data_IF_935490541668
#
_entry.id   IF_935490541668
#
_cell.length_a   1.000
_cell.length_b   1.000
_cell.length_c   1.000
_cell.angle_alpha   90.00
_cell.angle_beta   90.00
_cell.angle_gamma   90.00
#
_symmetry.space_group_name_H-M   'P 1'
#
loop_
_entity.id
_entity.type
_entity.pdbx_description
1 polymer ?
#
# COMPACT_ATOMS: atom_id res chain seq x y z
N UNK A 1 -2.10 12.45 17.81
CA UNK A 1 -2.86 11.75 18.38
C UNK A 1 -2.90 10.26 17.74
N UNK A 2 -2.23 9.43 18.38
CA UNK A 2 -2.52 8.10 17.61
C UNK A 2 -4.02 7.45 17.35
N UNK A 3 -4.85 8.43 17.96
CA UNK A 3 -6.50 8.07 17.92
C UNK A 3 -7.12 8.36 16.61
N UNK A 4 -6.05 9.61 16.44
CA UNK A 4 -6.71 9.99 15.20
C UNK A 4 -5.89 9.45 13.80
N UNK A 5 -5.03 8.36 14.26
CA UNK A 5 -4.74 7.57 12.71
C UNK A 5 -5.45 6.56 12.30
N UNK A 6 -6.42 6.17 12.69
CA UNK A 6 -7.45 4.91 12.34
C UNK A 6 -7.45 5.22 10.26
N UNK A 7 -7.83 4.48 9.77
CA UNK A 7 -8.00 4.53 8.46
C UNK A 7 -9.99 3.98 8.52
N UNK A 8 -10.45 3.09 9.10
CA UNK A 8 -11.52 3.10 9.29
C UNK A 8 -12.18 4.57 9.45
N UNK A 9 -11.89 5.62 9.94
CA UNK A 9 -12.13 6.95 9.89
C UNK A 9 -12.74 7.32 8.77
N UNK A 10 -11.82 7.28 7.56
CA UNK A 10 -12.18 7.62 6.10
C UNK A 10 -13.47 7.24 5.48
N UNK A 11 -14.32 6.14 6.46
CA UNK A 11 -15.72 5.48 5.61
C UNK A 11 -16.26 6.02 5.33
N UNK A 12 -16.83 7.14 6.25
CA UNK A 12 -17.77 7.83 6.43
C UNK A 12 -17.67 8.50 4.54
N UNK A 13 -16.32 9.87 4.93
CA UNK A 13 -16.19 10.78 4.09
C UNK A 13 -15.87 9.77 2.20
N UNK A 14 -15.42 8.48 2.54
CA UNK A 14 -15.37 7.96 1.48
C UNK A 14 -16.72 7.43 0.50
N UNK A 15 -17.97 6.87 1.72
CA UNK A 15 -18.78 6.95 0.76
C UNK A 15 -19.24 8.28 0.80
N UNK A 16 -19.44 9.71 1.53
CA UNK A 16 -20.12 10.47 0.88
C UNK A 16 -19.79 10.92 -0.06
N UNK A 17 -18.23 11.01 -0.43
CA UNK A 17 -17.73 11.70 -1.53
C UNK A 17 -16.66 10.75 -2.47
N UNK A 18 -18.07 9.87 -3.26
CA UNK A 18 -17.21 8.45 -3.95
C UNK A 18 -16.30 9.11 -5.09
N UNK A 19 -16.47 10.09 -5.53
CA UNK A 19 -15.65 10.58 -6.55
C UNK A 19 -13.87 11.06 -6.01
N UNK A 20 -13.79 11.28 -4.61
CA UNK A 20 -12.68 11.60 -4.06
C UNK A 20 -12.42 10.05 -4.00
N UNK A 21 -11.25 10.17 -4.37
CA UNK A 21 -9.87 8.93 -3.85
C UNK A 21 -8.91 9.92 -2.77
N UNK A 22 -9.26 8.46 -1.82
CA UNK A 22 -8.04 8.27 -0.81
C UNK A 22 -6.99 7.50 -0.54
N UNK A 23 -6.32 8.38 -0.33
CA UNK A 23 -4.72 7.23 -0.32
C UNK A 23 -4.07 6.99 1.45
N UNK A 24 -3.95 6.05 1.42
CA UNK A 24 -3.57 5.87 3.16
C UNK A 24 -2.34 5.33 2.58
N UNK A 25 -1.84 5.97 3.78
CA UNK A 25 0.15 5.99 3.96
C UNK A 25 0.57 5.10 4.43
N UNK A 26 2.08 4.30 3.70
CA UNK A 26 2.66 3.28 4.18
C UNK A 26 1.85 2.08 5.15
N UNK A 27 0.89 1.60 3.52
CA UNK A 27 0.21 0.35 4.55
C UNK A 27 -1.09 0.35 5.57
N UNK A 28 -1.00 1.86 5.79
CA UNK A 28 -1.54 2.05 7.21
C UNK A 28 -0.94 1.97 8.19
N UNK A 29 0.68 2.00 8.31
CA UNK A 29 1.10 2.15 9.29
C UNK A 29 0.97 1.73 10.73
N UNK A 30 0.94 0.77 11.28
CA UNK A 30 0.35 0.09 12.37
C UNK A 30 -1.18 -0.33 12.29
N UNK A 31 -1.96 0.41 11.01
CA UNK A 31 -3.38 0.08 11.72
C UNK A 31 -3.94 -1.16 9.77
N UNK A 32 -2.98 -1.65 9.75
CA UNK A 32 -3.08 -2.79 8.66
C UNK A 32 -4.04 -3.35 8.42
N UNK A 33 -4.70 -3.61 9.11
CA UNK A 33 -5.59 -4.80 9.29
C UNK A 33 -7.59 -3.89 9.02
N UNK A 34 -6.75 -2.71 9.68
CA UNK A 34 -8.08 -1.13 8.91
C UNK A 34 -8.01 -0.60 7.65
N UNK A 35 -6.97 -0.96 6.87
CA UNK A 35 -6.29 -0.14 5.45
C UNK A 35 -6.95 -1.80 4.75
N UNK A 36 -6.62 -3.06 4.97
CA UNK A 36 -7.69 -3.90 4.46
C UNK A 36 -9.04 -4.05 4.70
N UNK A 37 -9.58 -3.93 5.54
CA UNK A 37 -11.41 -3.52 6.14
C UNK A 37 -11.26 -2.73 4.66
N UNK A 38 -11.21 -1.33 4.44
CA UNK A 38 -11.36 -0.48 4.00
C UNK A 38 -11.25 -0.57 2.41
N UNK A 39 -10.32 -1.37 2.00
CA UNK A 39 -9.81 -1.86 0.47
C UNK A 39 -10.69 -2.89 0.46
N UNK A 40 -10.76 -3.71 1.13
CA UNK A 40 -12.27 -4.49 0.45
C UNK A 40 -13.94 -4.23 0.83
N UNK A 41 -14.18 -2.78 1.10
CA UNK A 41 -15.77 -2.61 1.25
C UNK A 41 -15.78 -1.33 0.45
N UNK A 42 -14.48 -0.46 0.32
CA UNK A 42 -15.02 0.74 -0.86
C UNK A 42 -13.78 0.96 -2.00
N UNK A 43 -14.30 1.19 -3.07
CA UNK A 43 -13.30 1.42 -4.59
C UNK A 43 -12.33 2.26 -4.30
N UNK A 44 -13.00 3.47 -4.00
CA UNK A 44 -12.22 5.11 -3.94
C UNK A 44 -11.10 5.24 -2.88
N UNK A 45 -10.45 3.75 -1.78
CA UNK A 45 -9.48 4.29 -1.17
C UNK A 45 -8.57 2.77 -1.49
N UNK A 46 -7.64 3.74 -1.84
CA UNK A 46 -5.98 3.49 -2.17
C UNK A 46 -5.13 2.64 -1.18
N UNK A 47 -3.81 2.84 -1.10
CA UNK A 47 -2.96 3.00 -0.59
C UNK A 47 -1.67 2.73 -0.57
N UNK A 48 -0.68 3.20 -0.21
CA UNK A 48 0.78 3.09 -0.64
C UNK A 48 1.69 2.52 0.48
N UNK A 49 2.79 2.27 -0.41
CA UNK A 49 3.84 0.94 -0.01
C UNK A 49 4.99 1.77 0.88
N UNK A 50 5.11 3.39 0.95
CA UNK A 50 6.24 4.16 0.99
C UNK A 50 6.56 4.32 2.52
N UNK A 51 7.68 4.25 3.25
CA UNK A 51 8.49 4.33 4.19
C UNK A 51 9.31 3.26 4.62
N UNK A 52 10.11 2.61 5.38
CA UNK A 52 10.74 1.70 6.04
C UNK A 52 9.78 0.64 6.29
N UNK A 53 8.58 0.69 6.47
CA UNK A 53 7.41 -0.02 6.67
C UNK A 53 8.26 -0.87 8.14
N UNK A 54 8.76 -0.39 8.87
CA UNK A 54 8.96 -0.88 10.25
C UNK A 54 7.98 -0.85 11.11
N UNK A 55 7.10 -0.63 10.84
CA UNK A 55 5.68 -0.47 11.90
C UNK A 55 5.86 -2.01 12.07
N UNK A 56 5.75 -2.92 10.64
CA UNK A 56 5.32 -4.54 10.45
C UNK A 56 6.25 -5.20 11.98
N UNK A 57 7.21 -4.55 12.53
CA UNK A 57 7.39 -5.12 13.80
C UNK A 57 6.90 -5.05 15.05
N UNK A 58 6.02 -3.90 15.35
CA UNK A 58 4.52 -3.95 16.28
C UNK A 58 3.49 -4.37 16.22
N UNK A 59 2.91 -5.35 15.29
CA UNK A 59 2.08 -6.03 15.25
C UNK A 59 2.02 -7.37 15.91
N UNK A 60 0.73 -7.85 16.57
CA UNK A 60 0.84 -9.14 17.08
C UNK A 60 1.18 -10.18 16.75
N UNK A 61 1.57 -10.41 15.29
CA UNK A 61 1.99 -11.27 14.18
C UNK A 61 3.19 -11.08 13.40
N UNK A 62 3.95 -11.81 12.92
CA UNK A 62 5.29 -11.57 12.05
C UNK A 62 4.77 -11.64 10.60
N UNK A 63 5.01 -10.54 10.30
CA UNK A 63 4.66 -9.96 9.31
C UNK A 63 6.18 -9.71 8.52
N UNK A 64 6.62 -10.42 6.93
CA UNK A 64 7.20 -9.64 6.16
C UNK A 64 6.77 -8.75 4.87
N UNK A 65 7.51 -8.18 4.42
CA UNK A 65 6.81 -7.43 3.03
C UNK A 65 6.04 -7.77 2.03
N UNK A 66 6.55 -9.23 1.93
CA UNK A 66 5.70 -10.39 0.94
C UNK A 66 4.60 -10.65 1.75
N UNK A 67 3.68 -10.94 2.97
CA UNK A 67 3.43 -10.97 3.23
C UNK A 67 1.78 -10.07 3.59
N UNK A 68 2.66 -8.64 3.87
CA UNK A 68 1.66 -7.59 3.09
C UNK A 68 1.30 -7.46 1.82
N UNK A 69 2.29 -7.26 0.88
CA UNK A 69 1.53 -7.18 -0.33
C UNK A 69 1.08 -8.24 -1.00
N UNK A 70 0.86 -9.83 -0.15
CA UNK A 70 0.26 -10.78 -0.93
C UNK A 70 -1.69 -10.16 -0.11
N UNK A 71 -1.39 -9.86 1.44
CA UNK A 71 -2.67 -9.30 2.06
C UNK A 71 -3.40 -7.83 1.15
N UNK A 72 -2.51 -7.47 1.19
CA UNK A 72 -3.26 -5.97 0.48
C UNK A 72 -4.30 -6.63 -1.03
N UNK A 73 -3.10 -7.49 -1.83
CA UNK A 73 -3.86 -7.69 -2.88
C UNK A 73 -4.73 -9.18 -2.56
N UNK A 74 -4.80 -9.37 -1.75
CA UNK A 74 -6.17 -10.19 -1.26
C UNK A 74 -7.19 -9.60 -0.95
N UNK A 75 -7.21 -8.41 -0.66
CA UNK A 75 -8.27 -7.85 0.52
C UNK A 75 -8.63 -6.64 -1.04
N UNK A 76 -8.11 -5.90 -1.68
CA UNK A 76 -8.24 -4.76 -2.39
C UNK A 76 -8.03 -4.91 -4.20
N UNK A 77 -6.84 -6.02 -4.18
CA UNK A 77 -5.92 -6.06 -5.55
C UNK A 77 -5.06 -5.11 -5.98
N UNK A 78 -4.20 -5.82 -7.48
CA UNK A 78 -3.41 -4.68 -7.32
C UNK A 78 -3.55 -3.63 -7.41
N UNK A 79 -4.73 -2.99 -8.00
CA UNK A 79 -4.87 -2.00 -8.95
C UNK A 79 -5.14 -0.89 -7.69
N UNK A 80 -5.25 -1.13 -6.57
CA UNK A 80 -5.64 -0.44 -5.15
C UNK A 80 -3.92 -0.17 -4.36
N UNK A 81 -2.93 -0.70 -4.83
CA UNK A 81 -1.80 -0.42 -4.36
C UNK A 81 -1.00 0.71 -4.92
N UNK A 82 -0.62 1.59 -4.32
CA UNK A 82 0.74 2.99 -4.81
C UNK A 82 2.00 1.99 -4.76
N UNK A 83 2.96 2.34 -5.71
CA UNK A 83 4.16 2.36 -4.96
C UNK A 83 5.08 3.19 -4.44
N UNK A 84 5.94 3.73 -3.48
CA UNK A 84 6.24 4.73 -2.83
C UNK A 84 7.45 4.27 -1.97
N UNK A 85 8.40 5.09 -1.83
CA UNK A 85 9.84 5.03 -1.17
C UNK A 85 9.93 5.76 0.07
N UNK A 86 9.23 6.74 0.17
CA UNK A 86 9.34 7.96 1.01
C UNK A 86 10.88 8.62 1.50
N UNK A 87 11.43 8.76 0.00
CA UNK A 87 12.65 9.99 -0.35
C UNK A 87 12.33 10.74 0.18
N UNK A 88 13.59 11.44 0.72
CA UNK A 88 13.80 12.83 1.20
C UNK A 88 15.22 13.60 0.78
N UNK A 89 14.86 14.90 1.03
CA UNK A 89 16.58 15.63 0.45
C UNK A 89 17.94 14.87 1.16
N UNK A 90 18.66 15.40 0.36
CA UNK A 90 20.03 15.53 0.10
C UNK A 90 20.28 15.69 2.00
N UNK A 91 21.08 14.60 2.49
CA UNK A 91 21.82 13.54 2.07
C UNK A 91 21.16 12.10 1.90
N UNK A 92 20.11 12.10 1.91
CA UNK A 92 18.99 10.81 2.22
C UNK A 92 18.59 10.43 0.79
N UNK A 93 18.32 11.11 0.27
CA UNK A 93 17.45 11.36 -1.16
C UNK A 93 16.90 10.15 -1.77
N UNK A 94 17.63 8.95 -2.43
CA UNK A 94 16.75 8.24 -3.15
C UNK A 94 16.63 7.31 -2.68
N UNK A 95 15.94 6.62 -1.83
CA UNK A 95 16.00 5.33 -1.09
C UNK A 95 15.87 3.70 -1.83
N UNK A 96 16.86 3.75 -2.80
CA UNK A 96 16.96 2.71 -3.65
C UNK A 96 16.52 0.81 -2.85
N UNK A 97 16.85 1.06 -1.44
CA UNK A 97 16.86 -0.41 -0.82
C UNK A 97 15.48 -0.23 -0.27
N UNK A 98 14.57 0.37 -0.68
CA UNK A 98 13.13 -0.03 -0.30
C UNK A 98 12.51 -0.56 -1.70
N UNK A 99 12.93 0.43 -3.00
CA UNK A 99 12.41 -0.52 -3.83
C UNK A 99 13.18 -1.57 -4.24
N UNK A 100 14.21 -1.92 -3.98
CA UNK A 100 14.36 -3.43 -3.54
C UNK A 100 13.99 -4.23 -3.17
N UNK A 101 13.73 -3.63 -2.02
CA UNK A 101 12.74 -4.67 -0.92
C UNK A 101 11.17 -5.33 -1.26
N UNK A 102 10.54 -3.84 -2.01
CA UNK A 102 9.78 -4.34 -2.23
C UNK A 102 9.12 -5.09 -3.89
N UNK A 103 10.37 -4.48 -4.53
CA UNK A 103 10.35 -5.36 -6.16
C UNK A 103 10.86 -6.87 -5.82
N UNK A 104 11.45 -7.24 -4.94
CA UNK A 104 11.66 -8.71 -4.03
C UNK A 104 10.38 -9.08 -4.00
N UNK A 105 9.48 -8.78 -3.09
CA UNK A 105 8.54 -8.93 -2.45
C UNK A 105 7.47 -9.19 -3.49
N UNK A 106 7.20 -8.54 -4.57
CA UNK A 106 6.53 -8.73 -5.62
C UNK A 106 6.90 -10.20 -7.00
N UNK A 107 8.16 -9.93 -6.79
CA UNK A 107 8.72 -10.85 -7.45
C UNK A 107 8.61 -12.68 -6.74
N UNK A 108 8.81 -12.34 -5.23
CA UNK A 108 8.59 -13.74 -4.54
C UNK A 108 7.01 -14.28 -5.14
N UNK A 109 6.06 -13.22 -4.58
CA UNK A 109 4.72 -13.32 -5.33
C UNK A 109 4.30 -13.95 -6.41
N UNK A 110 4.97 -13.53 -7.50
CA UNK A 110 5.09 -14.15 -8.52
C UNK A 110 5.66 -15.13 -8.83
N UNK A 111 6.43 -15.52 -8.37
CA UNK A 111 7.36 -17.48 -8.03
C UNK A 111 6.45 -18.39 -7.55
N UNK A 112 5.61 -17.52 -6.24
CA UNK A 112 4.35 -18.39 -5.85
C UNK A 112 3.27 -18.18 -6.73
N UNK A 113 3.18 -18.28 -7.95
CA UNK A 113 1.79 -17.73 -8.46
C UNK A 113 0.70 -16.92 -8.23
N UNK A 114 0.90 -16.29 -7.47
CA UNK A 114 0.14 -15.84 -6.37
C UNK A 114 -0.29 -13.99 -7.42
N UNK A 115 0.82 -13.58 -8.10
CA UNK A 115 0.75 -12.38 -9.02
C UNK A 115 1.12 -12.48 -10.47
N UNK A 116 0.87 -12.11 -11.25
CA UNK A 116 1.41 -12.00 -12.50
C UNK A 116 2.29 -10.30 -12.74
N UNK A 117 3.01 -10.54 -14.08
CA UNK A 117 3.65 -9.01 -14.45
C UNK A 117 3.13 -7.66 -14.69
N UNK A 118 1.58 -7.69 -14.85
CA UNK A 118 0.82 -7.11 -15.08
C UNK A 118 0.42 -6.56 -13.92
N UNK A 119 0.36 -7.31 -12.54
CA UNK A 119 0.00 -6.75 -11.10
C UNK A 119 1.29 -5.99 -10.97
N UNK A 120 2.31 -6.86 -11.36
CA UNK A 120 3.64 -5.52 -10.73
C UNK A 120 3.50 -4.32 -11.27
N UNK A 121 3.39 -4.23 -12.61
CA UNK A 121 3.56 -2.77 -13.90
C UNK A 121 2.26 -2.41 -12.88
N UNK A 122 1.33 -2.85 -12.59
CA UNK A 122 0.07 -1.55 -11.90
C UNK A 122 0.52 -1.55 -10.58
N UNK A 123 0.86 -1.69 -9.54
CA UNK A 123 1.50 -1.20 -8.50
C UNK A 123 3.06 -0.55 -8.88
N UNK A 124 3.97 -0.18 -9.57
CA UNK A 124 5.11 0.28 -9.37
C UNK A 124 4.48 1.48 -10.50
N UNK A 125 3.83 1.37 -11.55
CA UNK A 125 3.55 2.38 -12.85
C UNK A 125 1.89 2.88 -12.75
N UNK A 126 1.44 2.05 -12.92
CA UNK A 126 -0.13 2.18 -14.02
C UNK A 126 -0.88 2.87 -13.18
N UNK A 127 -0.91 2.49 -11.50
CA UNK A 127 -2.11 2.63 -11.23
C UNK A 127 -1.75 4.50 -10.51
N UNK A 128 -0.33 4.89 -10.08
CA UNK A 128 -0.63 6.11 -10.06
C UNK A 128 -0.92 7.21 -11.35
N UNK A 129 -0.47 6.43 -12.24
CA UNK A 129 -0.43 7.43 -13.41
C UNK A 129 -2.05 7.42 -13.77
N UNK A 130 -2.60 6.46 -13.37
CA UNK A 130 -4.29 6.94 -13.92
C UNK A 130 -4.69 7.28 -12.41
N UNK A 131 -4.36 7.49 -11.53
CA UNK A 131 -5.26 8.34 -10.12
C UNK A 131 -4.35 9.86 -10.36
N UNK A 132 -3.46 9.81 -10.58
CA UNK A 132 -2.58 11.40 -11.03
C UNK A 132 -3.21 11.62 -12.56
N UNK A 133 -4.00 10.93 -13.57
CA UNK A 133 -4.09 11.10 -14.80
C UNK A 133 -2.55 12.19 -15.42
N UNK A 134 -1.87 11.27 -15.23
CA UNK A 134 -0.68 11.88 -16.46
C UNK A 134 -0.58 10.48 -17.32
#
# INVERSE_FOLDING_TARGET
>A
DLRNGNPIDIQVPSRDFPELNFVIAHFGAGWFREVLLMQYQTDNVYMDSSGSNSWMKYLPYDLDLKMIFRKAIQAGGSHKILFGIDSTFFPRGWRINILEAQVQACMELKADGVIKDEDIQKIFHDNIKTLAHI
#
